data_IF_526829163419
#
_entry.id   IF_526829163419
#
_cell.length_a   1.000
_cell.length_b   1.000
_cell.length_c   1.000
_cell.angle_alpha   90.00
_cell.angle_beta   90.00
_cell.angle_gamma   90.00
#
_symmetry.space_group_name_H-M   'P 1'
#
loop_
_entity.id
_entity.type
_entity.pdbx_description
1 polymer ?
#
# COMPACT_ATOMS: atom_id res chain seq x y z
N UNK A 1 16.00 -3.53 23.61
CA UNK A 1 16.77 -3.97 22.75
C UNK A 1 17.58 -2.66 21.37
N UNK A 2 18.16 -2.90 20.95
CA UNK A 2 18.55 -1.68 20.14
C UNK A 2 17.74 -1.89 18.80
N UNK A 3 17.39 -1.06 17.77
CA UNK A 3 17.04 -1.11 17.00
C UNK A 3 17.62 -0.65 15.34
N UNK A 4 17.53 -1.51 14.26
CA UNK A 4 18.37 -1.01 13.34
C UNK A 4 17.30 -1.38 12.37
N UNK A 5 17.29 0.06 11.54
CA UNK A 5 16.18 0.76 10.16
C UNK A 5 16.95 0.18 9.02
N UNK A 6 16.45 -0.38 7.90
CA UNK A 6 16.67 0.21 6.62
C UNK A 6 15.40 0.84 6.30
N UNK A 7 15.73 2.43 5.90
CA UNK A 7 14.85 3.15 5.43
C UNK A 7 15.63 4.48 4.43
N UNK A 8 14.64 5.55 4.05
CA UNK A 8 15.07 6.73 3.67
C UNK A 8 15.72 7.82 4.92
N UNK A 9 16.77 8.49 4.78
CA UNK A 9 17.17 9.55 5.57
C UNK A 9 16.15 10.88 5.58
N UNK A 10 16.13 10.80 6.76
CA UNK A 10 15.18 12.06 6.36
C UNK A 10 13.78 12.03 5.91
N UNK A 11 13.31 10.78 6.24
CA UNK A 11 11.80 10.69 5.57
C UNK A 11 11.20 10.76 6.81
N UNK A 12 9.76 11.12 7.10
CA UNK A 12 9.18 11.40 8.08
C UNK A 12 8.85 9.95 8.73
N UNK A 13 9.11 8.61 8.53
CA UNK A 13 8.99 7.52 9.08
C UNK A 13 9.95 7.39 9.53
N UNK A 14 11.68 7.42 9.28
CA UNK A 14 12.60 7.41 9.85
C UNK A 14 12.80 8.37 11.22
N UNK A 15 12.18 9.71 10.98
CA UNK A 15 12.29 10.91 12.24
C UNK A 15 11.41 10.41 13.12
N UNK A 16 10.07 9.80 12.44
CA UNK A 16 8.94 9.88 13.64
C UNK A 16 9.42 8.43 14.32
N UNK A 17 10.23 7.72 14.17
CA UNK A 17 10.98 6.93 14.84
C UNK A 17 11.81 6.77 15.74
N UNK A 18 12.67 7.86 15.41
CA UNK A 18 13.56 8.21 16.30
C UNK A 18 13.46 9.35 17.11
N UNK A 19 12.13 10.02 17.09
CA UNK A 19 11.47 10.33 17.85
C UNK A 19 10.95 9.88 18.75
N UNK A 20 10.12 8.95 18.69
CA UNK A 20 9.72 8.02 19.69
C UNK A 20 10.60 7.20 20.45
N UNK A 21 12.18 6.76 19.72
CA UNK A 21 13.23 6.02 20.75
C UNK A 21 13.15 7.22 21.56
N UNK A 22 13.86 8.67 21.17
CA UNK A 22 13.59 9.55 22.51
C UNK A 22 12.32 10.05 23.61
N UNK A 23 11.56 9.79 23.04
CA UNK A 23 10.02 10.03 24.25
C UNK A 23 10.12 8.91 25.24
N UNK A 24 10.51 7.72 25.06
CA UNK A 24 10.49 6.51 25.55
C UNK A 24 11.77 6.43 25.85
N UNK A 25 12.62 6.67 26.52
CA UNK A 25 13.64 6.67 26.99
C UNK A 25 15.04 5.59 26.27
N UNK A 26 14.32 5.30 25.60
CA UNK A 26 15.55 3.94 24.16
C UNK A 26 16.44 5.13 23.43
N UNK A 27 17.90 4.08 23.10
CA UNK A 27 18.65 4.64 21.93
C UNK A 27 18.04 4.95 21.39
N UNK A 28 18.55 6.19 19.79
CA UNK A 28 18.22 6.08 18.77
C UNK A 28 18.72 5.07 17.56
N UNK A 29 17.71 4.71 16.83
CA UNK A 29 17.73 3.85 15.55
C UNK A 29 18.80 3.75 14.75
N UNK A 30 19.99 3.26 14.64
CA UNK A 30 20.81 2.51 14.12
C UNK A 30 20.32 2.61 12.31
N UNK A 31 19.94 3.96 11.69
CA UNK A 31 19.62 4.00 10.05
C UNK A 31 21.02 3.59 9.50
N UNK A 32 20.15 1.87 8.69
CA UNK A 32 20.64 1.77 7.30
C UNK A 32 20.11 2.26 6.01
N UNK A 33 20.95 3.39 5.23
CA UNK A 33 20.17 4.02 4.36
C UNK A 33 20.31 3.17 3.19
N UNK A 34 18.34 3.30 2.58
CA UNK A 34 18.76 2.06 1.47
C UNK A 34 19.47 2.54 0.31
N UNK A 35 19.92 3.52 -0.30
CA UNK A 35 20.85 4.04 -0.93
C UNK A 35 22.32 2.91 -0.88
N UNK A 36 22.71 3.24 0.49
CA UNK A 36 24.02 2.72 1.14
C UNK A 36 23.82 1.27 0.76
N UNK A 37 23.08 0.27 1.49
CA UNK A 37 22.73 -0.91 1.56
C UNK A 37 22.53 -1.40 0.34
N UNK A 38 21.74 -0.81 -1.11
CA UNK A 38 21.76 -1.27 -2.52
C UNK A 38 23.63 -0.87 -3.05
N UNK A 39 24.03 -0.22 -2.41
CA UNK A 39 25.21 0.01 -3.24
C UNK A 39 26.60 -0.87 -2.64
N UNK A 40 26.31 -1.14 -0.62
CA UNK A 40 27.27 -1.72 -0.51
C UNK A 40 26.15 -3.35 0.60
N UNK A 41 26.05 -4.09 0.29
CA UNK A 41 25.03 -5.08 1.09
C UNK A 41 26.12 -4.87 2.42
N UNK A 42 27.57 -5.01 2.73
CA UNK A 42 27.82 -5.33 3.96
C UNK A 42 27.88 -4.43 5.35
N UNK A 43 27.32 -2.93 4.33
CA UNK A 43 26.79 -1.95 5.75
C UNK A 43 25.52 -2.60 6.65
N UNK A 44 24.94 -3.22 6.09
CA UNK A 44 23.39 -3.75 6.38
C UNK A 44 24.25 -4.97 7.66
N UNK A 45 24.87 -6.09 7.12
CA UNK A 45 25.06 -6.93 7.54
C UNK A 45 26.38 -6.61 9.14
N UNK A 46 27.02 -5.99 8.86
CA UNK A 46 27.41 -4.66 10.05
C UNK A 46 26.69 -4.27 11.27
N UNK A 47 25.57 -3.90 10.59
CA UNK A 47 24.41 -3.16 11.50
C UNK A 47 23.92 -4.30 12.15
N UNK A 48 23.47 -5.58 11.29
CA UNK A 48 22.92 -6.59 12.42
C UNK A 48 23.80 -7.30 13.25
N UNK A 49 25.29 -6.68 13.32
CA UNK A 49 26.14 -8.23 14.28
C UNK A 49 26.01 -8.49 15.22
N UNK A 50 25.10 -7.62 16.29
CA UNK A 50 24.54 -7.40 17.44
C UNK A 50 22.80 -7.53 17.27
N UNK A 51 22.42 -8.76 17.92
CA UNK A 51 20.82 -8.37 18.44
C UNK A 51 20.36 -6.91 18.72
N UNK A 52 19.37 -7.27 17.92
CA UNK A 52 18.92 -6.16 17.51
C UNK A 52 17.19 -6.23 17.24
N UNK A 53 16.37 -5.36 16.71
CA UNK A 53 14.72 -5.06 16.53
C UNK A 53 15.13 -4.86 15.08
N UNK A 54 14.96 -5.47 13.76
CA UNK A 54 15.27 -4.80 12.25
C UNK A 54 13.59 -4.42 12.11
N UNK A 55 14.05 -3.25 11.46
CA UNK A 55 12.73 -2.74 10.31
C UNK A 55 12.97 -2.39 9.61
N UNK A 56 12.00 -2.56 8.26
CA UNK A 56 12.09 -2.26 7.18
C UNK A 56 10.98 -0.88 6.91
N UNK A 57 11.51 0.33 6.31
CA UNK A 57 10.75 1.72 6.21
C UNK A 57 10.52 1.69 4.66
N UNK A 58 9.46 2.05 3.60
CA UNK A 58 9.61 1.55 2.30
C UNK A 58 10.61 2.74 1.65
N UNK A 59 10.88 2.09 0.65
CA UNK A 59 12.12 3.37 -0.83
C UNK A 59 11.63 4.05 -1.01
N UNK A 60 10.35 4.38 -1.54
CA UNK A 60 9.62 5.39 -2.15
C UNK A 60 9.62 6.89 -2.07
N UNK A 61 10.72 6.98 -0.86
CA UNK A 61 10.65 8.75 -0.64
C UNK A 61 11.97 8.72 -1.71
N UNK A 62 12.40 8.26 -1.92
CA UNK A 62 13.87 8.02 -2.59
C UNK A 62 14.06 7.80 -4.65
N UNK A 63 14.16 8.69 -4.69
CA UNK A 63 13.96 8.39 -6.42
C UNK A 63 15.38 7.88 -7.24
N UNK A 64 16.31 7.74 -6.49
CA UNK A 64 17.77 6.91 -6.78
C UNK A 64 17.51 5.87 -6.16
N UNK A 65 16.87 5.84 -5.14
CA UNK A 65 16.56 4.12 -4.67
C UNK A 65 15.46 3.37 -5.43
N UNK A 66 14.42 4.29 -6.10
CA UNK A 66 13.71 3.65 -7.00
C UNK A 66 13.79 3.52 -8.28
N UNK A 67 14.73 4.41 -8.65
CA UNK A 67 15.66 3.69 -10.03
C UNK A 67 16.69 2.75 -9.84
N UNK A 68 17.02 2.74 -9.04
CA UNK A 68 17.86 1.52 -8.89
C UNK A 68 17.75 0.19 -8.88
N UNK A 69 16.21 0.53 -7.90
CA UNK A 69 15.35 -1.42 -8.33
C UNK A 69 14.54 -1.44 -9.33
N UNK A 70 13.99 -0.14 -10.14
CA UNK A 70 13.70 -0.56 -11.61
C UNK A 70 15.02 -0.83 -12.47
N UNK A 71 16.20 -0.60 -12.29
CA UNK A 71 17.16 -1.09 -12.67
C UNK A 71 17.64 -2.52 -12.55
N UNK A 72 17.44 -3.04 -11.61
CA UNK A 72 17.74 -4.69 -10.64
C UNK A 72 16.45 -5.23 -11.42
N UNK A 73 15.26 -4.71 -11.53
CA UNK A 73 14.56 -5.53 -11.61
C UNK A 73 14.44 -5.58 -13.67
N UNK A 74 14.53 -4.69 -14.00
CA UNK A 74 15.04 -4.96 -15.70
C UNK A 74 15.96 -5.94 -16.04
N UNK A 75 17.44 -5.85 -15.33
CA UNK A 75 18.28 -6.76 -15.17
C UNK A 75 17.65 -8.03 -14.95
N UNK A 76 17.05 -8.00 -14.01
CA UNK A 76 16.31 -9.41 -13.24
C UNK A 76 15.72 -9.96 -14.40
N UNK A 77 14.88 -9.78 -15.11
CA UNK A 77 13.93 -9.80 -16.26
C UNK A 77 14.28 -9.85 -17.71
N UNK A 78 15.74 -9.47 -17.70
CA UNK A 78 16.16 -9.31 -19.28
C UNK A 78 15.77 -7.89 -20.12
N UNK A 79 15.23 -7.00 -19.50
CA UNK A 79 15.13 -5.85 -20.31
C UNK A 79 15.85 -4.41 -20.11
N UNK A 80 15.99 -3.88 -21.28
CA UNK A 80 16.65 -2.60 -21.08
C UNK A 80 15.83 -1.34 -19.97
N UNK A 81 16.94 -0.98 -19.10
CA UNK A 81 16.66 -0.20 -18.40
C UNK A 81 15.99 1.00 -18.54
N UNK A 82 14.67 1.29 -18.00
CA UNK A 82 13.81 2.96 -18.74
C UNK A 82 14.64 3.86 -17.99
N UNK A 83 14.54 5.14 -18.44
CA UNK A 83 14.95 6.56 -18.17
C UNK A 83 13.86 6.14 -16.62
N UNK A 84 14.85 7.48 -16.06
CA UNK A 84 13.92 7.81 -14.61
C UNK A 84 13.03 8.50 -14.77
N UNK A 85 11.71 7.96 -13.58
CA UNK A 85 10.59 8.35 -13.93
C UNK A 85 10.64 9.25 -13.40
N UNK A 86 9.25 10.44 -13.83
CA UNK A 86 9.53 11.53 -13.06
C UNK A 86 8.51 11.93 -12.13
N UNK A 87 8.81 12.62 -11.11
CA UNK A 87 7.64 12.88 -9.52
C UNK A 87 6.63 12.44 -9.97
N UNK A 88 6.48 11.10 -9.39
CA UNK A 88 4.38 10.94 -9.80
C UNK A 88 3.82 10.19 -10.54
N UNK A 89 4.99 9.87 -11.40
CA UNK A 89 4.99 9.23 -12.78
C UNK A 89 4.72 7.64 -12.40
N UNK A 90 3.64 7.16 -13.06
CA UNK A 90 2.87 6.05 -12.74
C UNK A 90 3.80 5.06 -14.30
N UNK A 91 5.06 4.54 -14.14
CA UNK A 91 6.02 3.87 -15.10
C UNK A 91 7.09 2.43 -14.41
N UNK A 92 6.81 1.62 -15.10
CA UNK A 92 7.96 0.55 -14.91
C UNK A 92 7.43 -0.05 -13.13
N UNK A 93 6.51 -0.07 -12.90
CA UNK A 93 6.19 -0.75 -11.35
C UNK A 93 6.06 -2.31 -11.40
N UNK A 94 6.41 -2.87 -12.48
CA UNK A 94 6.43 -4.36 -12.70
C UNK A 94 7.93 -4.48 -12.32
N UNK A 95 9.27 -3.54 -13.00
CA UNK A 95 10.18 -3.76 -12.99
C UNK A 95 10.78 -3.15 -11.70
N UNK A 96 10.25 -2.04 -10.94
CA UNK A 96 10.40 -1.38 -9.57
C UNK A 96 9.69 -2.69 -8.54
N UNK A 97 9.12 -3.92 -8.82
CA UNK A 97 8.81 -4.87 -8.00
C UNK A 97 9.46 -5.70 -8.39
N UNK A 98 9.92 -6.14 -9.35
CA UNK A 98 10.66 -7.39 -9.62
C UNK A 98 12.03 -6.83 -8.86
N UNK A 99 12.77 -5.82 -9.27
CA UNK A 99 14.13 -5.27 -8.28
C UNK A 99 13.77 -5.08 -7.19
N UNK A 100 12.62 -4.39 -6.21
CA UNK A 100 11.92 -4.77 -4.59
C UNK A 100 12.27 -6.23 -3.89
N UNK A 101 11.84 -7.39 -5.01
CA UNK A 101 11.49 -9.21 -4.59
C UNK A 101 12.83 -8.86 -4.62
N UNK A 102 13.96 -8.88 -5.38
CA UNK A 102 15.18 -9.20 -5.33
C UNK A 102 15.86 -8.41 -3.88
N UNK A 103 15.86 -7.40 -4.07
CA UNK A 103 16.08 -6.58 -2.47
C UNK A 103 16.02 -7.39 -1.73
N UNK A 104 14.36 -7.70 -1.32
CA UNK A 104 13.64 -8.80 -0.22
C UNK A 104 14.24 -10.01 -0.36
N UNK A 105 14.95 -10.79 -1.00
CA UNK A 105 15.56 -12.07 -1.43
C UNK A 105 16.83 -11.76 -1.43
N UNK A 106 17.90 -11.18 -1.41
CA UNK A 106 19.32 -10.37 -0.49
C UNK A 106 18.60 -10.35 1.06
N UNK A 107 17.71 -9.62 1.31
CA UNK A 107 17.22 -8.84 2.27
C UNK A 107 16.98 -10.11 3.38
N UNK A 108 16.57 -11.37 2.96
CA UNK A 108 16.36 -12.19 3.82
C UNK A 108 17.07 -13.21 4.10
N UNK A 109 18.24 -13.42 2.61
CA UNK A 109 19.56 -14.53 2.91
C UNK A 109 20.66 -13.32 4.05
N UNK A 110 20.56 -12.09 4.25
CA UNK A 110 21.56 -11.57 5.01
C UNK A 110 21.15 -11.53 6.74
N UNK A 111 19.74 -11.66 6.75
CA UNK A 111 18.74 -12.07 8.20
C UNK A 111 19.00 -13.63 8.30
N UNK A 112 19.20 -14.19 7.70
CA UNK A 112 19.46 -15.98 8.29
C UNK A 112 20.51 -15.82 9.11
N UNK A 113 21.76 -15.18 8.02
CA UNK A 113 23.14 -15.30 8.74
C UNK A 113 23.07 -14.25 10.17
N UNK A 114 22.49 -13.34 10.36
CA UNK A 114 22.44 -12.57 11.77
C UNK A 114 20.91 -12.78 12.41
N UNK A 115 21.12 -14.51 13.21
CA UNK A 115 19.91 -14.66 14.43
C UNK A 115 19.05 -13.91 15.36
N UNK A 116 20.36 -12.97 15.46
CA UNK A 116 20.10 -11.81 16.68
C UNK A 116 19.37 -10.53 16.26
N UNK A 117 19.07 -10.84 15.16
CA UNK A 117 18.04 -9.84 14.42
C UNK A 117 16.71 -10.53 14.58
N UNK A 118 15.66 -9.69 14.71
CA UNK A 118 14.27 -9.76 14.70
C UNK A 118 13.91 -8.70 13.63
N UNK A 119 13.20 -9.77 12.85
CA UNK A 119 12.55 -8.42 11.33
C UNK A 119 11.49 -7.99 12.14
N UNK A 120 11.00 -6.57 11.80
CA UNK A 120 9.32 -6.56 11.81
C UNK A 120 9.15 -5.61 10.65
N UNK A 121 8.63 -5.96 9.68
CA UNK A 121 8.16 -7.55 9.50
C UNK A 121 9.07 -8.43 8.59
N UNK A 122 9.10 -9.60 8.42
CA UNK A 122 9.47 -10.39 7.56
C UNK A 122 9.75 -10.15 6.58
N UNK A 123 11.00 -9.98 5.53
CA UNK A 123 10.90 -10.38 3.73
C UNK A 123 9.54 -10.33 3.20
N UNK A 124 9.38 -11.72 3.24
CA UNK A 124 8.26 -12.47 2.82
C UNK A 124 7.30 -11.80 2.73
N UNK A 125 6.82 -11.41 3.72
CA UNK A 125 5.61 -11.18 4.50
C UNK A 125 5.45 -9.38 3.27
N UNK A 126 6.51 -8.21 3.90
CA UNK A 126 6.42 -7.38 3.06
C UNK A 126 6.22 -7.68 1.33
N UNK A 127 6.80 -8.32 0.80
CA UNK A 127 6.95 -8.67 -0.55
C UNK A 127 5.28 -9.00 -0.69
N UNK A 128 4.63 -10.04 -0.05
CA UNK A 128 3.33 -10.57 -0.11
C UNK A 128 2.04 -9.60 -0.28
N UNK A 129 2.48 -8.33 0.92
CA UNK A 129 1.61 -7.25 1.14
C UNK A 129 1.93 -6.27 0.07
N UNK A 130 3.18 -6.06 -0.87
CA UNK A 130 2.96 -4.84 -1.24
C UNK A 130 2.63 -5.52 -3.05
N UNK A 131 2.75 -6.74 -3.55
CA UNK A 131 1.63 -7.37 -4.10
C UNK A 131 0.40 -7.26 -4.03
N UNK A 132 -0.96 -6.25 -4.56
CA UNK A 132 -1.77 -5.96 -4.13
C UNK A 132 -2.70 -7.27 -4.25
N UNK A 133 -2.47 -7.91 -5.57
CA UNK A 133 -3.42 -9.11 -6.10
C UNK A 133 -2.85 -10.29 -5.48
N UNK A 134 -1.75 -10.76 -4.99
CA UNK A 134 -0.81 -11.95 -4.28
C UNK A 134 -1.84 -11.67 -2.81
N UNK A 135 -1.42 -10.19 -1.86
CA UNK A 135 -1.89 -10.18 -0.81
C UNK A 135 -3.35 -10.35 -0.95
N UNK A 136 -4.31 -9.86 -1.31
CA UNK A 136 -5.89 -10.15 -1.74
C UNK A 136 -5.98 -11.55 -1.67
N UNK A 137 -5.67 -12.37 -2.30
CA UNK A 137 -5.63 -13.97 -2.93
C UNK A 137 -5.55 -14.59 -1.88
N UNK A 138 -4.29 -14.45 -0.72
CA UNK A 138 -4.12 -15.00 0.42
C UNK A 138 -4.69 -14.63 1.58
N UNK A 139 -5.60 -13.60 1.51
CA UNK A 139 -6.73 -12.95 2.28
C UNK A 139 -8.20 -13.79 2.00
N UNK A 140 -7.90 -13.54 1.10
CA UNK A 140 -9.03 -14.38 0.37
C UNK A 140 -9.14 -15.71 0.40
N UNK A 141 -8.07 -16.84 0.82
CA UNK A 141 -8.30 -18.15 0.70
C UNK A 141 -8.12 -18.55 1.92
N UNK A 142 -7.33 -17.39 3.26
CA UNK A 142 -8.27 -17.55 4.28
C UNK A 142 -9.15 -17.43 5.11
N UNK A 143 -9.95 -16.84 4.15
CA UNK A 143 -11.79 -16.79 4.22
C UNK A 143 -11.60 -14.94 5.18
N UNK A 144 -10.55 -14.33 4.91
CA UNK A 144 -11.17 -12.90 5.28
C UNK A 144 -11.88 -12.19 4.01
N UNK A 145 -12.79 -11.41 4.51
CA UNK A 145 -13.49 -10.74 3.43
C UNK A 145 -13.16 -10.08 2.85
N UNK A 146 -12.67 -9.92 1.25
CA UNK A 146 -11.95 -9.08 0.24
C UNK A 146 -13.57 -8.75 -0.40
N UNK A 147 -13.03 -7.75 -1.22
CA UNK A 147 -13.68 -7.30 -2.52
C UNK A 147 -13.74 -8.78 -3.80
N UNK A 148 -15.08 -9.00 -3.87
CA UNK A 148 -14.35 -10.03 -5.41
C UNK A 148 -13.36 -9.67 -6.06
N UNK A 149 -12.54 -10.42 -6.25
CA UNK A 149 -11.37 -10.41 -7.02
C UNK A 149 -12.20 -10.98 -8.73
N UNK A 150 -12.01 -9.65 -9.50
CA UNK A 150 -12.04 -10.50 -11.22
C UNK A 150 -10.82 -10.59 -11.51
N UNK A 151 -9.39 -10.75 -11.23
CA UNK A 151 -8.44 -11.60 -11.74
C UNK A 151 -7.73 -10.25 -12.64
N UNK A 152 -6.54 -10.89 -13.18
CA UNK A 152 -5.72 -9.89 -14.08
C UNK A 152 -5.85 -9.38 -15.38
N UNK A 153 -5.79 -8.03 -15.55
CA UNK A 153 -6.66 -7.36 -16.96
C UNK A 153 -5.12 -6.54 -17.83
N UNK A 154 -5.00 -7.02 -18.57
CA UNK A 154 -4.20 -6.71 -19.69
C UNK A 154 -4.64 -5.34 -20.49
N UNK A 155 -5.75 -5.17 -20.82
CA UNK A 155 -6.59 -3.39 -21.18
C UNK A 155 -8.20 -3.34 -20.30
N UNK A 156 -8.37 -2.37 -21.20
CA UNK A 156 -9.87 -1.64 -20.92
C UNK A 156 -10.85 -2.57 -21.64
N UNK A 157 -10.84 -3.54 -22.40
CA UNK A 157 -11.43 -4.58 -23.16
C UNK A 157 -11.50 -5.69 -22.58
N UNK A 158 -10.45 -6.24 -22.28
CA UNK A 158 -10.13 -7.13 -21.18
C UNK A 158 -11.22 -6.77 -19.48
N UNK A 159 -11.30 -5.88 -18.92
CA UNK A 159 -11.74 -5.67 -17.76
C UNK A 159 -13.39 -5.29 -18.18
N UNK A 160 -13.57 -4.88 -19.18
CA UNK A 160 -15.16 -4.77 -19.71
C UNK A 160 -15.22 -6.19 -19.70
N UNK A 161 -14.64 -7.53 -20.10
CA UNK A 161 -15.11 -8.72 -20.43
C UNK A 161 -15.22 -8.86 -18.88
N UNK A 162 -13.98 -8.99 -17.81
CA UNK A 162 -14.52 -9.24 -16.64
C UNK A 162 -15.98 -8.90 -15.74
N UNK A 163 -16.12 -7.64 -15.98
CA UNK A 163 -17.54 -7.05 -15.45
C UNK A 163 -18.94 -8.11 -16.31
N UNK A 164 -18.46 -8.00 -17.47
CA UNK A 164 -19.41 -8.59 -18.32
C UNK A 164 -19.69 -10.42 -18.40
N UNK A 165 -19.03 -10.83 -17.05
CA UNK A 165 -18.49 -12.26 -17.31
C UNK A 165 -19.07 -12.40 -15.62
N UNK A 166 -18.96 -11.23 -14.93
CA UNK A 166 -19.28 -10.92 -13.17
C UNK A 166 -20.66 -10.49 -13.52
N UNK A 167 -21.19 -10.51 -14.48
CA UNK A 167 -22.81 -9.23 -14.35
C UNK A 167 -22.75 -8.05 -13.83
N UNK A 168 -21.75 -7.37 -13.83
CA UNK A 168 -21.61 -6.10 -12.98
C UNK A 168 -21.62 -4.57 -14.00
N UNK A 169 -21.98 -3.75 -13.77
CA UNK A 169 -22.03 -2.65 -14.84
C UNK A 169 -20.54 -1.99 -13.80
N UNK A 170 -19.75 -2.11 -12.45
CA UNK A 170 -18.97 -1.11 -12.35
C UNK A 170 -18.26 -1.82 -11.36
N UNK A 171 -16.47 -1.60 -11.09
CA UNK A 171 -15.70 -2.10 -10.69
C UNK A 171 -14.46 -1.34 -10.72
N UNK A 172 -13.65 -1.73 -9.80
CA UNK A 172 -12.14 -1.09 -9.57
C UNK A 172 -10.94 -2.13 -10.38
N UNK A 173 -10.25 -0.79 -11.24
CA UNK A 173 -8.87 -1.14 -11.36
C UNK A 173 -7.85 -1.06 -10.99
N UNK A 174 -6.85 -1.79 -10.35
CA UNK A 174 -5.92 -0.90 -9.27
C UNK A 174 -4.72 -2.14 -10.34
N UNK A 175 -3.77 -0.82 -10.17
CA UNK A 175 -2.44 -1.16 -10.49
C UNK A 175 -2.00 -2.06 -9.54
N UNK A 176 -1.53 -3.28 -9.69
CA UNK A 176 -0.30 -4.43 -8.71
C UNK A 176 0.21 -3.76 -7.68
N UNK A 177 0.97 -2.98 -8.17
CA UNK A 177 2.26 -2.67 -7.14
C UNK A 177 2.00 -0.87 -6.84
N UNK A 178 1.50 -0.91 -7.26
CA UNK A 178 1.76 1.15 -7.07
C UNK A 178 0.58 1.11 -5.04
N UNK A 179 1.22 2.32 -4.79
CA UNK A 179 0.82 2.80 -3.45
C UNK A 179 0.25 4.02 -3.32
N UNK A 180 -0.40 4.37 -2.17
CA UNK A 180 -0.98 6.05 -2.32
C UNK A 180 -2.25 6.09 -3.35
N UNK A 181 -2.45 4.81 -3.42
CA UNK A 181 -3.89 5.03 -4.83
C UNK A 181 -3.04 5.46 -5.46
N UNK A 182 -2.31 5.89 -6.34
CA UNK A 182 -1.70 5.21 -7.73
C UNK A 182 -1.81 4.34 -8.84
N UNK A 183 -2.55 4.60 -9.17
CA UNK A 183 -3.32 3.68 -10.52
C UNK A 183 -4.13 2.82 -9.71
N UNK A 184 -5.59 3.74 -9.10
CA UNK A 184 -6.67 2.66 -8.71
C UNK A 184 -7.52 3.89 -9.81
N UNK A 185 -8.38 2.94 -10.55
CA UNK A 185 -9.48 3.75 -11.09
C UNK A 185 -10.68 2.72 -10.89
N UNK A 186 -11.68 3.87 -10.12
CA UNK A 186 -13.29 3.66 -10.35
C UNK A 186 -13.84 3.46 -11.79
N UNK A 187 -14.52 2.71 -11.84
CA UNK A 187 -14.73 2.63 -13.38
C UNK A 187 -16.16 2.06 -12.84
N UNK A 188 -17.33 2.94 -13.39
CA UNK A 188 -18.64 2.50 -13.70
C UNK A 188 -19.21 2.90 -15.46
N UNK A 189 -20.42 1.72 -15.51
CA UNK A 189 -20.85 1.98 -16.63
C UNK A 189 -22.62 2.27 -16.62
N UNK A 190 -23.48 2.77 -17.46
CA UNK A 190 -25.18 2.68 -17.61
C UNK A 190 -25.46 1.78 -18.72
N UNK A 191 -26.63 1.91 -18.87
CA UNK A 191 -27.33 0.46 -19.63
C UNK A 191 -27.76 1.84 -21.17
N UNK A 192 -27.09 3.09 -21.23
CA UNK A 192 -27.00 3.41 -22.14
C UNK A 192 -25.64 3.86 -23.30
N UNK A 193 -24.47 3.10 -22.08
CA UNK A 193 -23.24 3.06 -22.82
C UNK A 193 -22.47 4.13 -22.37
N UNK A 194 -22.27 5.30 -21.46
CA UNK A 194 -22.39 5.94 -20.61
C UNK A 194 -21.45 5.22 -19.62
N UNK A 195 -19.72 5.93 -19.87
CA UNK A 195 -19.08 5.42 -18.92
C UNK A 195 -18.31 6.63 -17.93
N UNK A 196 -17.58 6.00 -17.08
CA UNK A 196 -16.93 6.79 -16.16
C UNK A 196 -15.69 6.18 -15.47
N UNK A 197 -14.65 7.07 -15.47
CA UNK A 197 -13.42 6.19 -15.07
C UNK A 197 -13.16 7.80 -13.96
N UNK A 198 -12.99 7.39 -12.71
CA UNK A 198 -12.67 7.98 -11.25
C UNK A 198 -11.12 7.75 -10.90
N UNK A 199 -10.60 8.68 -11.07
CA UNK A 199 -8.46 8.40 -10.73
C UNK A 199 -8.10 9.02 -10.05
N UNK A 200 -7.11 8.96 -9.14
CA UNK A 200 -5.72 9.90 -8.97
C UNK A 200 -4.65 9.55 -10.49
N UNK A 201 -4.50 8.66 -11.40
CA UNK A 201 -3.68 8.70 -12.23
C UNK A 201 -4.18 9.83 -13.68
N UNK A 202 -3.51 10.87 -13.80
CA UNK A 202 -4.14 12.11 -14.46
C UNK A 202 -2.92 11.65 -15.85
N UNK A 203 -3.77 11.97 -16.64
CA UNK A 203 -3.55 11.22 -18.33
C UNK A 203 -2.63 12.89 -18.14
N UNK A 204 -1.81 12.63 -18.52
CA UNK A 204 -1.10 14.00 -19.89
C UNK A 204 -0.34 13.43 -21.24
N UNK A 205 -0.69 14.13 -22.09
CA UNK A 205 -0.38 14.49 -23.21
C UNK A 205 0.67 15.35 -23.94
N UNK A 206 2.19 14.39 -23.86
CA UNK A 206 3.39 15.61 -24.47
C UNK A 206 3.06 16.42 -25.36
N UNK A 207 3.81 17.39 -25.51
CA UNK A 207 4.18 18.14 -26.95
C UNK A 207 4.47 17.03 -27.98
N UNK A 208 4.34 16.11 -28.59
CA UNK A 208 4.67 15.21 -29.78
C UNK A 208 4.91 13.90 -29.00
N UNK A 209 5.04 13.53 -27.58
CA UNK A 209 5.21 12.22 -27.09
C UNK A 209 4.34 11.11 -26.97
N UNK A 210 4.41 9.76 -26.34
CA UNK A 210 3.81 9.46 -26.21
C UNK A 210 2.75 9.57 -24.74
N UNK A 211 1.54 9.61 -24.50
CA UNK A 211 0.78 9.91 -23.51
C UNK A 211 0.90 9.23 -22.05
N UNK A 212 1.22 10.25 -20.65
CA UNK A 212 2.04 9.57 -20.01
C UNK A 212 0.90 10.07 -18.49
N UNK A 213 1.02 8.80 -17.75
CA UNK A 213 0.22 8.66 -16.17
C UNK A 213 1.02 9.45 -14.91
N UNK A 214 0.38 10.61 -14.22
CA UNK A 214 0.60 10.95 -13.31
C UNK A 214 0.16 10.97 -12.02
N UNK A 215 0.48 10.05 -10.99
CA UNK A 215 -0.17 10.32 -9.54
C UNK A 215 -0.60 11.61 -8.74
N UNK A 216 -2.08 12.12 -9.21
CA UNK A 216 -2.07 13.70 -8.39
C UNK A 216 -2.69 13.23 -7.58
N UNK A 217 -2.78 14.22 -6.33
CA UNK A 217 -3.88 14.36 -5.47
C UNK A 217 -5.30 14.46 -5.26
N UNK A 218 -5.57 15.52 -6.53
CA UNK A 218 -6.58 15.81 -6.97
C UNK A 218 -7.25 14.85 -8.08
N UNK A 219 -8.15 13.76 -7.87
CA UNK A 219 -8.71 12.34 -8.03
C UNK A 219 -9.74 13.43 -9.29
N UNK A 220 -9.28 13.08 -10.49
CA UNK A 220 -9.79 13.06 -12.08
C UNK A 220 -11.24 12.38 -12.30
N UNK A 221 -12.42 12.86 -12.87
CA UNK A 221 -13.34 12.14 -13.59
C UNK A 221 -13.28 12.27 -15.24
N UNK A 222 -13.04 11.17 -16.13
CA UNK A 222 -13.16 10.90 -16.95
C UNK A 222 -14.21 10.38 -18.08
N UNK A 223 -15.03 10.60 -18.64
CA UNK A 223 -16.33 10.55 -19.37
C UNK A 223 -16.33 10.26 -20.67
N UNK A 224 -15.43 11.14 -21.65
CA UNK A 224 -15.19 10.36 -22.98
C UNK A 224 -14.75 8.75 -23.43
N UNK A 225 -15.17 7.91 -23.82
CA UNK A 225 -14.75 6.79 -24.06
C UNK A 225 -13.32 6.56 -24.23
N UNK A 226 -13.17 7.43 -25.43
CA UNK A 226 -11.46 7.13 -25.62
C UNK A 226 -10.99 7.27 -24.60
N UNK A 227 -10.62 8.33 -23.88
CA UNK A 227 -9.96 9.09 -22.72
C UNK A 227 -10.33 7.46 -21.82
N UNK A 228 -11.19 7.20 -21.53
CA UNK A 228 -11.64 6.27 -20.12
C UNK A 228 -10.79 5.20 -20.56
N UNK A 229 -11.28 4.85 -21.80
CA UNK A 229 -10.50 3.66 -22.39
C UNK A 229 -8.36 3.97 -22.43
N UNK A 230 -7.90 4.75 -22.37
CA UNK A 230 -6.86 5.31 -22.77
C UNK A 230 -5.93 5.19 -21.38
N UNK A 231 -6.57 5.71 -20.21
CA UNK A 231 -6.46 5.65 -18.47
C UNK A 231 -5.95 4.44 -18.41
N UNK A 232 -7.73 3.41 -18.45
CA UNK A 232 -6.93 1.91 -18.04
C UNK A 232 -6.26 1.25 -19.18
N UNK A 233 -5.87 1.27 -20.12
CA UNK A 233 -4.87 0.35 -20.97
C UNK A 233 -3.62 0.96 -20.26
N UNK A 234 -3.59 2.40 -20.15
CA UNK A 234 -2.21 2.79 -19.30
C UNK A 234 -1.80 2.15 -17.50
N UNK A 235 -2.94 2.85 -17.49
CA UNK A 235 -2.74 1.80 -15.46
C UNK A 235 -2.57 -0.03 -15.69
N UNK A 236 -3.10 -0.76 -16.81
CA UNK A 236 -3.45 -2.29 -17.25
C UNK A 236 -1.79 -2.30 -17.42
N UNK A 237 -1.09 -1.36 -18.81
CA UNK A 237 0.29 -1.69 -18.82
C UNK A 237 1.45 -1.85 -17.43
N UNK A 238 0.93 -1.42 -16.61
CA UNK A 238 1.63 -1.48 -15.54
C UNK A 238 1.28 -2.40 -14.53
N UNK A 239 1.07 -3.54 -14.90
CA UNK A 239 0.29 -4.23 -14.54
C UNK A 239 -0.84 -3.91 -13.41
N UNK A 240 -2.04 -4.46 -13.77
CA UNK A 240 -3.21 -4.25 -13.15
C UNK A 240 -4.08 -5.77 -12.92
N UNK A 241 -4.96 -5.72 -11.99
CA UNK A 241 -6.07 -6.91 -11.51
C UNK A 241 -7.23 -5.90 -11.24
N UNK A 242 -8.69 -6.51 -11.96
CA UNK A 242 -9.80 -6.06 -11.16
C UNK A 242 -10.69 -6.36 -9.87
N UNK A 243 -11.11 -5.42 -8.82
CA UNK A 243 -12.20 -5.88 -7.94
C UNK A 243 -13.58 -5.73 -8.17
N UNK A 244 -14.60 -6.35 -7.75
CA UNK A 244 -15.81 -5.99 -7.71
C UNK A 244 -16.03 -4.50 -6.55
N UNK A 245 -16.75 -3.85 -7.35
CA UNK A 245 -16.85 -2.48 -6.40
C UNK A 245 -17.85 -2.80 -4.75
N UNK A 246 -17.19 -2.67 -3.90
CA UNK A 246 -17.72 -2.34 -2.63
C UNK A 246 -17.98 -0.70 -2.26
N UNK A 247 -19.62 -0.70 -2.08
CA UNK A 247 -20.20 0.80 -1.45
C UNK A 247 -19.50 0.81 0.02
N UNK A 248 -19.22 2.50 0.22
CA UNK A 248 -18.75 2.80 1.13
C UNK A 248 -19.77 3.47 1.93
N UNK A 249 -19.80 3.37 2.97
CA UNK A 249 -20.54 3.81 3.86
C UNK A 249 -20.60 5.77 4.03
N UNK A 250 -21.57 6.01 4.29
CA UNK A 250 -21.53 7.67 3.78
C UNK A 250 -21.32 8.04 5.63
N UNK A 251 -20.60 9.30 5.36
CA UNK A 251 -20.65 10.39 6.47
C UNK A 251 -21.08 11.77 6.01
N UNK A 252 -22.80 11.88 6.65
CA UNK A 252 -23.19 12.90 5.71
C UNK A 252 -23.45 12.69 4.55
N UNK A 253 -22.59 14.18 3.48
CA UNK A 253 -22.63 14.18 2.02
C UNK A 253 -21.41 13.36 1.55
N UNK A 254 -20.48 12.50 2.22
CA UNK A 254 -19.50 12.35 2.13
C UNK A 254 -19.67 10.70 2.22
N UNK A 255 -18.26 9.65 1.40
CA UNK A 255 -18.30 8.37 2.28
C UNK A 255 -17.13 8.37 3.00
N UNK A 256 -17.06 7.09 3.45
CA UNK A 256 -15.44 7.01 4.78
C UNK A 256 -14.96 5.45 4.18
N UNK A 257 -13.81 4.91 4.31
CA UNK A 257 -13.32 3.73 4.93
C UNK A 257 -12.68 3.91 6.17
N UNK A 258 -12.38 2.84 6.92
CA UNK A 258 -11.19 2.99 7.93
C UNK A 258 -9.67 2.84 7.80
N UNK A 259 -9.21 3.03 8.65
CA UNK A 259 -7.68 2.86 8.52
C UNK A 259 -7.29 2.21 10.17
N UNK A 260 -7.10 0.88 9.92
CA UNK A 260 -6.61 -0.10 11.61
C UNK A 260 -5.17 -0.32 10.99
N UNK A 261 -4.80 -0.09 12.30
CA UNK A 261 -3.19 -0.41 12.50
C UNK A 261 -3.13 -1.52 13.43
N UNK A 262 -2.82 -2.97 12.80
CA UNK A 262 -2.67 -4.05 13.54
C UNK A 262 -1.45 -3.91 14.16
N UNK A 263 -0.72 -4.44 15.63
CA UNK A 263 0.27 -4.66 15.87
C UNK A 263 0.46 -6.14 17.00
N UNK A 264 1.60 -6.85 16.05
CA UNK A 264 1.63 -8.35 16.34
C UNK A 264 0.20 -8.94 16.31
N UNK A 265 -0.34 -8.72 15.66
CA UNK A 265 -1.90 -9.24 15.21
C UNK A 265 -3.14 -8.74 16.29
N UNK A 266 -2.74 -8.02 16.84
CA UNK A 266 -4.52 -6.97 17.51
C UNK A 266 -4.39 -6.00 16.92
N UNK A 267 -5.38 -5.31 16.64
CA UNK A 267 -6.15 -4.21 16.75
C UNK A 267 -5.65 -3.15 17.76
N UNK A 268 -5.19 -1.98 17.01
CA UNK A 268 -4.70 -0.74 17.67
C UNK A 268 -5.14 0.14 17.55
N UNK A 269 -4.37 1.59 16.88
CA UNK A 269 -5.03 2.45 16.52
C UNK A 269 -6.32 2.37 15.39
N UNK A 270 -7.06 3.12 15.17
CA UNK A 270 -7.99 3.44 14.10
C UNK A 270 -8.27 4.84 13.62
N UNK A 271 -8.55 4.73 12.18
CA UNK A 271 -9.50 6.08 12.04
C UNK A 271 -10.28 6.22 10.50
N UNK A 272 -11.48 6.92 11.05
CA UNK A 272 -12.17 6.81 9.85
C UNK A 272 -11.60 8.04 8.85
N UNK A 273 -11.17 7.47 7.56
CA UNK A 273 -11.33 8.62 6.07
C UNK A 273 -12.06 8.94 5.68
N UNK A 274 -13.05 10.39 5.84
CA UNK A 274 -13.82 10.62 4.69
C UNK A 274 -13.50 11.86 3.72
N UNK A 275 -13.94 11.24 3.00
CA UNK A 275 -14.06 11.66 1.25
C UNK A 275 -14.95 12.12 0.57
N UNK A 276 -15.34 13.57 0.21
CA UNK A 276 -16.15 13.81 -1.31
C UNK A 276 -16.72 12.50 -2.17
N UNK A 277 -16.37 12.04 -2.36
CA UNK A 277 -15.71 11.08 -3.50
C UNK A 277 -15.80 9.55 -3.15
N UNK A 278 -15.97 8.59 -4.23
CA UNK A 278 -15.92 7.16 -3.67
C UNK A 278 -13.98 6.81 -3.55
N UNK A 279 -13.40 7.44 -3.86
CA UNK A 279 -11.76 7.40 -3.96
C UNK A 279 -11.48 7.80 -2.67
N UNK A 280 -11.31 7.16 -1.37
CA UNK A 280 -10.59 7.62 -0.03
C UNK A 280 -9.71 7.52 0.06
N UNK A 281 -8.17 7.99 0.11
CA UNK A 281 -7.18 7.75 0.58
C UNK A 281 -6.61 9.14 1.49
N UNK A 282 -5.45 8.93 2.39
CA UNK A 282 -5.15 10.00 3.17
C UNK A 282 -3.95 10.86 2.25
N UNK A 283 -3.30 10.54 1.03
CA UNK A 283 -2.93 11.46 0.12
C UNK A 283 -3.58 12.32 -0.44
N UNK A 284 -4.91 12.11 -0.19
CA UNK A 284 -6.34 13.20 -0.98
C UNK A 284 -6.70 14.17 0.34
N UNK A 285 -5.96 14.80 1.49
CA UNK A 285 -6.38 15.41 2.44
C UNK A 285 -7.62 14.82 3.12
N UNK A 286 -8.08 13.66 2.95
CA UNK A 286 -9.26 13.34 3.46
C UNK A 286 -9.32 13.44 5.05
N UNK A 287 -10.66 13.95 5.02
CA UNK A 287 -10.71 14.52 6.80
C UNK A 287 -10.59 13.03 7.63
N UNK A 288 -9.92 13.32 8.77
CA UNK A 288 -9.90 12.30 9.75
C UNK A 288 -11.27 12.21 10.81
N UNK A 289 -11.61 11.41 11.38
CA UNK A 289 -12.74 10.88 12.09
C UNK A 289 -12.79 10.21 13.22
N UNK A 290 -12.92 9.98 14.31
CA UNK A 290 -12.88 8.72 15.62
C UNK A 290 -14.03 7.81 14.44
N UNK A 291 -13.50 6.56 14.30
CA UNK A 291 -14.67 5.58 14.03
C UNK A 291 -16.21 5.31 14.91
N UNK A 292 -15.74 5.62 15.95
CA UNK A 292 -16.95 5.53 17.47
C UNK A 292 -18.08 6.84 17.03
N UNK A 293 -17.52 7.87 16.12
CA UNK A 293 -18.40 8.72 15.81
C UNK A 293 -19.52 8.13 14.46
N UNK A 294 -18.92 7.37 13.75
CA UNK A 294 -19.79 7.16 12.41
C UNK A 294 -20.36 5.55 12.47
N UNK A 295 -19.75 4.64 13.45
CA UNK A 295 -20.16 3.17 13.28
C UNK A 295 -20.85 3.18 14.95
N UNK A 296 -21.29 1.71 14.71
CA UNK A 296 -22.01 1.16 15.88
C UNK A 296 -20.59 0.40 16.83
N UNK A 297 -21.35 -0.03 17.67
CA UNK A 297 -19.86 -0.90 18.79
C UNK A 297 -19.70 -2.27 18.24
N UNK A 298 -20.57 -2.88 17.43
CA UNK A 298 -20.91 -4.33 16.86
C UNK A 298 -19.73 -3.91 15.33
N UNK A 299 -20.52 -2.96 14.84
CA UNK A 299 -19.76 -2.34 13.57
C UNK A 299 -18.12 -2.35 13.94
N UNK A 300 -17.23 -1.73 14.73
CA UNK A 300 -16.19 -1.55 15.74
C UNK A 300 -15.41 -3.07 15.91
N UNK A 301 -16.32 -3.64 16.40
CA UNK A 301 -16.17 -4.86 16.73
C UNK A 301 -15.66 -5.72 15.74
N UNK A 302 -16.54 -5.70 14.97
CA UNK A 302 -16.21 -6.85 13.09
C UNK A 302 -15.09 -5.95 12.60
N UNK A 303 -14.73 -5.08 12.19
CA UNK A 303 -13.79 -4.55 12.23
C UNK A 303 -12.52 -5.06 12.64
N UNK A 304 -12.35 -4.79 14.19
CA UNK A 304 -11.17 -5.65 14.77
C UNK A 304 -11.07 -7.09 14.56
N UNK A 305 -12.01 -8.15 14.53
CA UNK A 305 -11.82 -9.38 14.29
C UNK A 305 -12.10 -9.27 12.94
N UNK A 306 -12.31 -8.73 12.11
CA UNK A 306 -11.40 -9.02 10.62
C UNK A 306 -10.11 -9.18 10.44
N UNK A 307 -9.58 -7.47 11.22
CA UNK A 307 -8.21 -7.28 10.96
C UNK A 307 -7.28 -8.43 11.93
N UNK A 308 -8.09 -8.76 12.88
CA UNK A 308 -7.24 -10.32 13.46
C UNK A 308 -7.49 -11.15 12.39
N UNK A 309 -8.61 -11.55 12.23
CA UNK A 309 -8.04 -12.25 10.83
C UNK A 309 -6.88 -12.47 9.88
N UNK A 310 -6.94 -11.04 9.42
CA UNK A 310 -6.14 -10.39 8.60
C UNK A 310 -4.86 -10.20 8.96
N UNK A 311 -4.82 -10.09 9.64
CA UNK A 311 -3.31 -9.88 10.25
C UNK A 311 -2.67 -11.73 10.73
N UNK A 312 -3.45 -12.43 11.06
CA UNK A 312 -3.31 -13.71 11.34
C UNK A 312 -2.62 -14.43 10.02
N UNK A 313 -2.95 -14.00 8.72
CA UNK A 313 -2.03 -14.39 7.77
C UNK A 313 -0.99 -13.83 7.14
N UNK A 314 -0.23 -12.84 7.94
CA UNK A 314 0.57 -12.30 7.73
C UNK A 314 1.33 -12.52 9.64
N UNK A 315 1.14 -13.78 9.98
CA UNK A 315 1.05 -14.33 11.50
C UNK A 315 2.95 -13.74 11.93
N UNK A 316 4.09 -13.66 11.20
CA UNK A 316 5.35 -12.81 11.64
C UNK A 316 5.74 -11.56 10.91
N UNK A 317 4.36 -10.69 11.07
CA UNK A 317 4.45 -9.42 10.83
C UNK A 317 4.32 -9.10 12.05
N UNK A 318 4.83 -7.66 12.82
CA UNK A 318 4.50 -6.71 13.67
C UNK A 318 4.00 -5.84 13.36
N UNK A 319 3.59 -5.67 12.61
CA UNK A 319 3.01 -4.16 11.92
C UNK A 319 2.41 -4.41 10.87
N UNK A 320 0.75 -3.68 10.65
CA UNK A 320 0.05 -3.80 9.36
C UNK A 320 -0.55 -2.66 9.77
N UNK A 321 -0.61 -1.81 8.58
CA UNK A 321 -2.16 -0.85 8.24
C UNK A 321 -3.09 -1.71 7.53
N UNK A 322 -3.91 -1.51 8.02
CA UNK A 322 -5.14 -1.85 7.11
C UNK A 322 -6.24 -1.08 6.59
N UNK A 323 -6.74 -0.63 4.92
CA UNK A 323 -7.66 0.11 4.72
C UNK A 323 -8.57 -1.26 4.95
N UNK A 324 -9.99 -0.93 5.46
CA UNK A 324 -11.44 -1.20 5.20
C UNK A 324 -12.44 -1.01 5.40
N UNK A 325 -13.36 -1.20 4.45
CA UNK A 325 -14.78 -0.88 4.51
C UNK A 325 -15.64 -1.74 5.45
N UNK A 326 -16.51 -1.19 5.98
CA UNK A 326 -17.36 -1.74 7.08
C UNK A 326 -18.84 -1.44 6.41
N UNK A 327 -19.93 -1.94 6.21
CA UNK A 327 -21.47 -1.56 6.29
C UNK A 327 -22.37 -2.53 6.65
N UNK A 328 -23.08 -2.34 7.79
CA UNK A 328 -23.65 -3.50 8.80
C UNK A 328 -22.86 -4.34 8.54
N UNK A 329 -23.34 -5.77 8.55
CA UNK A 329 -22.64 -7.04 8.75
C UNK A 329 -21.41 -7.57 8.37
N UNK A 330 -20.92 -6.42 7.18
CA UNK A 330 -19.87 -7.06 6.41
C UNK A 330 -18.75 -5.82 6.70
N UNK A 331 -17.46 -6.83 6.93
CA UNK A 331 -16.33 -6.02 6.47
C UNK A 331 -15.54 -6.27 5.38
N UNK A 332 -14.85 -5.96 4.55
CA UNK A 332 -13.56 -6.23 3.48
C UNK A 332 -12.63 -5.11 3.94
N UNK A 333 -11.60 -5.89 3.66
CA UNK A 333 -10.20 -5.99 3.60
C UNK A 333 -10.20 -4.79 2.66
N UNK A 334 -9.44 -3.97 2.15
CA UNK A 334 -9.38 -3.53 0.86
C UNK A 334 -7.90 -3.34 0.29
N UNK A 335 -7.10 -3.31 1.55
CA UNK A 335 -5.49 -3.44 1.69
C UNK A 335 -4.91 -3.44 2.58
N UNK A 336 -3.56 -4.39 2.32
CA UNK A 336 -2.93 -4.11 3.83
C UNK A 336 -1.23 -3.82 3.46
N UNK A 337 -0.94 -2.83 4.46
CA UNK A 337 0.29 -2.28 4.52
C UNK A 337 1.38 -2.99 5.10
N UNK A 338 2.34 -3.42 4.69
CA UNK A 338 3.65 -3.82 5.52
C UNK A 338 4.55 -2.77 6.52
N UNK A 339 4.64 -1.74 5.83
CA UNK A 339 5.02 -0.60 6.81
C UNK A 339 4.47 -0.14 7.88
N UNK A 340 3.16 -0.39 8.58
CA UNK A 340 2.23 0.04 8.82
C UNK A 340 2.13 1.53 8.38
N UNK A 341 1.49 2.48 9.55
CA UNK A 341 0.73 3.63 8.81
C UNK A 341 1.59 5.05 9.30
N UNK A 342 1.64 5.97 8.68
CA UNK A 342 2.07 6.86 9.29
C UNK A 342 0.97 7.95 9.72
N UNK A 343 0.44 7.70 11.08
CA UNK A 343 -0.50 8.24 11.24
C UNK A 343 0.24 9.40 12.41
N UNK A 344 0.36 10.08 11.85
CA UNK A 344 1.27 11.35 13.04
C UNK A 344 0.05 12.23 13.47
N UNK A 345 0.11 12.28 14.65
CA UNK A 345 -0.76 12.91 16.55
C UNK A 345 -2.43 12.18 16.36
N UNK A 346 -2.52 10.64 15.43
CA UNK A 346 -3.37 9.89 15.91
C UNK A 346 -2.62 9.02 17.40
N UNK A 347 -3.53 9.45 18.37
CA UNK A 347 -3.51 8.32 19.53
C UNK A 347 -4.51 7.43 19.83
N UNK A 348 -3.94 6.44 20.48
CA UNK A 348 -4.56 5.29 20.88
C UNK A 348 -4.47 4.78 22.71
N UNK A 349 -5.12 4.69 23.41
CA UNK A 349 -4.41 4.56 24.83
C UNK A 349 -3.30 5.60 24.92
N UNK A 350 -4.13 6.62 24.54
CA UNK A 350 -2.63 7.29 24.94
C UNK A 350 -1.35 7.82 24.24
N UNK A 351 -0.89 6.61 23.38
CA UNK A 351 0.32 6.81 22.47
C UNK A 351 -0.11 6.54 20.75
N UNK A 352 0.86 7.37 20.35
CA UNK A 352 1.52 7.64 19.02
C UNK A 352 1.37 5.87 18.48
N UNK A 353 1.75 5.74 16.82
CA UNK A 353 1.44 4.87 16.72
C UNK A 353 3.00 4.36 16.65
N UNK A 354 4.08 5.20 16.79
CA UNK A 354 5.31 4.92 16.69
C UNK A 354 5.80 4.27 18.10
N UNK A 355 5.21 5.02 19.08
CA UNK A 355 5.14 4.57 20.58
C UNK A 355 4.55 3.13 21.07
N UNK A 356 3.56 2.88 20.31
CA UNK A 356 3.19 1.59 20.88
C UNK A 356 3.62 0.59 19.82
N UNK A 357 4.49 0.80 18.56
CA UNK A 357 5.03 0.06 17.84
C UNK A 357 6.19 -0.60 18.78
N UNK A 358 7.23 0.34 19.11
CA UNK A 358 8.46 0.64 19.62
C UNK A 358 7.78 -0.79 21.35
N UNK A 359 7.09 -0.09 21.92
CA UNK A 359 6.23 -1.30 22.95
C UNK A 359 6.31 -2.56 22.54
N UNK A 360 5.24 -2.49 21.75
CA UNK A 360 4.66 -4.31 20.57
C UNK A 360 6.43 -5.19 20.40
N UNK A 361 7.13 -4.18 20.46
CA UNK A 361 8.40 -5.23 19.62
C UNK A 361 9.36 -5.87 20.79
#
# INVERSE_FOLDING_TARGET
MRWVVLGVAGSKRTRGLRDACERVGRPAPVLVAWRDWLRDPACLAAALSAPCVFKVEPPGDDAEVHHALVARGAERLGRPVPPPAEPGELAGTDLWFAGFSDAMDRLAATLAQAPGARPVNPPADILAMTDKLECQQRLQAAGVPVPRLLGPVADHAAFVARLDAAGLDRGWLKARFGSSAAGVVAFRRNRRGQVSATTSAHLVHGGGGAPRLFNVKRVRSYHRPDEVRRVMDLVAAQGAYAEAWVPKPRAGAGHFDLRLLALRGAPAHRVARIGERTVTNLHLDSRRADPADLLDVSEIRLAEDTVRRAAAVFGGSGVIGFDLVVHGPRAHVLEANAFGDLLPGLRWGGRDPWDAALEAA
#
